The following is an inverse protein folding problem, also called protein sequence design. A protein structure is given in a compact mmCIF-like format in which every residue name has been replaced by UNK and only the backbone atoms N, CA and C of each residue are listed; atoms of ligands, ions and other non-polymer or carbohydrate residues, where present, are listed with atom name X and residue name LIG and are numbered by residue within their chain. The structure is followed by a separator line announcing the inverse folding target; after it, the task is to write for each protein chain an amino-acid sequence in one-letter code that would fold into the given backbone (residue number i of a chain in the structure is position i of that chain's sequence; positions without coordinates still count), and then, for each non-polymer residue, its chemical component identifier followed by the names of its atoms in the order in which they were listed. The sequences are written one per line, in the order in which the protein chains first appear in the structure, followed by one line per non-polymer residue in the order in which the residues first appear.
data_IF_049907470684
#
_entry.id   IF_049907470684
#
_cell.length_a   1.000
_cell.length_b   1.000
_cell.length_c   1.000
_cell.angle_alpha   90.00
_cell.angle_beta   90.00
_cell.angle_gamma   90.00
#
_symmetry.space_group_name_H-M   'P 1'
#
loop_
_entity.id
_entity.type
_entity.pdbx_description
1 polymer ?
#
# COMPACT_ATOMS: atom_id res chain seq x y z
N UNK A 1 -13.24 4.50 -11.70
CA UNK A 1 -13.68 5.33 -12.49
C UNK A 1 -12.85 4.96 -13.96
N UNK A 2 -13.11 4.37 -14.75
CA UNK A 2 -12.37 4.50 -16.26
C UNK A 2 -12.86 5.22 -17.40
N UNK A 3 -12.19 5.88 -18.11
CA UNK A 3 -12.19 7.00 -18.86
C UNK A 3 -11.61 7.17 -20.00
N UNK A 4 -12.36 7.10 -21.11
CA UNK A 4 -11.67 7.17 -22.71
C UNK A 4 -11.43 8.71 -23.03
N UNK A 5 -12.51 9.47 -23.10
CA UNK A 5 -12.78 10.94 -23.39
C UNK A 5 -13.77 11.68 -22.36
N UNK A 6 -13.82 13.16 -22.61
CA UNK A 6 -14.43 13.94 -21.81
C UNK A 6 -15.33 15.12 -22.94
N UNK A 7 -16.62 15.17 -22.82
CA UNK A 7 -17.21 15.98 -23.70
C UNK A 7 -17.20 17.72 -23.05
N UNK A 8 -17.68 17.68 -22.05
CA UNK A 8 -17.74 19.09 -21.06
C UNK A 8 -16.77 19.11 -20.20
N UNK A 9 -15.03 19.53 -20.75
CA UNK A 9 -13.85 19.95 -19.73
C UNK A 9 -14.44 20.64 -18.08
N UNK A 10 -14.95 21.47 -18.20
CA UNK A 10 -15.00 22.35 -17.36
C UNK A 10 -16.33 21.95 -16.43
N UNK A 11 -17.35 21.32 -16.79
CA UNK A 11 -18.34 20.43 -15.74
C UNK A 11 -17.92 19.26 -15.15
N UNK A 12 -16.95 18.34 -16.04
CA UNK A 12 -16.09 17.21 -15.34
C UNK A 12 -15.41 18.01 -14.63
N UNK A 13 -14.61 18.89 -14.30
CA UNK A 13 -13.60 19.24 -13.61
C UNK A 13 -14.23 19.64 -11.90
N UNK A 14 -15.79 20.36 -12.03
CA UNK A 14 -16.69 20.99 -11.11
C UNK A 14 -17.00 19.58 -10.34
N UNK A 15 -17.22 18.59 -11.09
CA UNK A 15 -18.01 17.41 -10.54
C UNK A 15 -16.95 16.95 -10.05
N UNK A 16 -15.97 16.86 -10.57
CA UNK A 16 -14.80 15.84 -9.88
C UNK A 16 -14.31 15.97 -8.60
N UNK A 17 -14.40 17.49 -8.65
CA UNK A 17 -13.91 18.28 -7.40
C UNK A 17 -14.60 18.10 -6.05
N UNK A 18 -15.92 18.42 -6.72
CA UNK A 18 -16.98 18.43 -5.52
C UNK A 18 -17.52 16.32 -4.94
N UNK A 19 -17.00 15.51 -6.21
CA UNK A 19 -16.66 14.34 -5.54
C UNK A 19 -15.89 13.84 -4.69
N UNK A 20 -14.68 14.31 -5.06
CA UNK A 20 -13.29 13.81 -4.56
C UNK A 20 -13.29 14.58 -3.10
N UNK A 21 -13.66 15.65 -2.79
CA UNK A 21 -14.03 16.07 -1.33
C UNK A 21 -15.08 15.64 -0.56
N UNK A 22 -15.75 14.33 -1.31
CA UNK A 22 -16.66 14.04 -0.53
C UNK A 22 -15.94 12.26 -0.53
N UNK A 23 -15.35 11.72 -1.56
CA UNK A 23 -15.00 10.64 -1.49
C UNK A 23 -14.32 10.41 -2.48
N UNK A 24 -12.76 9.40 -2.37
CA UNK A 24 -12.12 9.22 -3.23
C UNK A 24 -12.72 8.79 -4.57
N UNK A 25 -11.81 9.44 -5.75
CA UNK A 25 -12.15 9.54 -7.19
C UNK A 25 -11.30 8.73 -7.61
N UNK A 26 -11.08 7.46 -7.71
CA UNK A 26 -9.93 6.93 -8.33
C UNK A 26 -10.03 7.00 -10.15
N UNK A 27 -9.00 7.49 -10.92
CA UNK A 27 -9.20 7.49 -12.15
C UNK A 27 -8.23 6.72 -13.06
N UNK A 28 -8.50 5.73 -13.55
CA UNK A 28 -8.20 4.86 -14.84
C UNK A 28 -7.61 5.66 -15.84
N UNK A 29 -7.49 6.87 -16.73
CA UNK A 29 -7.47 7.45 -17.73
C UNK A 29 -6.30 6.55 -18.95
N UNK A 30 -7.32 5.91 -20.26
CA UNK A 30 -6.14 5.95 -20.89
C UNK A 30 -6.04 6.74 -22.13
N UNK A 31 -5.32 5.74 -23.09
CA UNK A 31 -4.94 6.97 -24.54
C UNK A 31 -4.29 8.70 -24.23
N UNK A 32 -3.48 8.69 -23.30
CA UNK A 32 -2.22 9.70 -22.94
C UNK A 32 -1.13 9.41 -23.46
N UNK A 33 -0.80 8.33 -24.48
CA UNK A 33 0.77 8.50 -25.13
C UNK A 33 -0.52 8.46 -26.81
N UNK A 34 0.83 8.31 -27.95
CA UNK A 34 0.34 8.75 -28.91
C UNK A 34 -0.08 7.10 -29.42
N UNK A 35 0.26 6.37 -29.37
CA UNK A 35 -0.32 4.73 -29.48
C UNK A 35 -1.57 4.90 -29.05
N UNK A 36 -1.77 4.60 -27.69
CA UNK A 36 -3.35 4.74 -26.95
C UNK A 36 -4.25 5.97 -27.44
N UNK A 37 -3.82 6.91 -27.86
CA UNK A 37 -4.39 8.58 -28.56
C UNK A 37 -4.96 8.07 -29.45
N UNK A 38 -4.26 7.43 -30.43
CA UNK A 38 -4.68 6.80 -31.82
C UNK A 38 -5.65 5.38 -31.49
N UNK A 39 -5.32 4.69 -30.82
CA UNK A 39 -6.22 3.27 -30.43
C UNK A 39 -7.68 4.11 -30.12
N UNK A 40 -7.96 4.61 -28.59
CA UNK A 40 -9.20 5.42 -28.81
C UNK A 40 -9.79 6.37 -29.02
N UNK A 41 -9.02 7.05 -30.51
CA UNK A 41 -9.93 7.93 -31.24
C UNK A 41 -10.91 6.30 -31.92
N UNK A 42 -9.77 5.72 -32.44
CA UNK A 42 -10.75 4.43 -33.33
C UNK A 42 -11.69 3.86 -32.61
N UNK A 43 -11.37 4.07 -31.22
CA UNK A 43 -12.88 2.98 -30.53
C UNK A 43 -13.69 4.21 -30.15
N UNK A 44 -13.68 5.09 -29.92
CA UNK A 44 -14.57 6.11 -29.62
C UNK A 44 -15.14 7.49 -30.50
N UNK A 45 -13.78 7.70 -31.24
CA UNK A 45 -14.28 9.06 -31.90
C UNK A 45 -13.87 10.28 -31.38
N UNK A 46 -13.57 9.84 -29.81
CA UNK A 46 -13.00 11.24 -29.05
C UNK A 46 -11.43 11.65 -29.41
N UNK A 47 -11.15 13.11 -30.13
CA UNK A 47 -9.84 13.37 -29.80
C UNK A 47 -9.17 12.66 -28.29
N UNK A 48 -7.86 12.35 -28.81
CA UNK A 48 -6.61 12.05 -27.43
C UNK A 48 -6.13 13.24 -27.02
N UNK A 49 -6.13 13.28 -25.67
CA UNK A 49 -6.55 14.40 -25.08
C UNK A 49 -4.40 14.16 -24.12
N UNK A 50 -4.19 15.66 -23.87
CA UNK A 50 -2.85 15.76 -23.26
C UNK A 50 -2.47 14.77 -22.15
N UNK A 51 -0.86 14.25 -21.85
CA UNK A 51 -0.88 13.72 -20.48
C UNK A 51 -0.66 14.80 -19.54
N UNK A 52 -0.56 16.38 -19.73
CA UNK A 52 -0.36 17.80 -19.16
C UNK A 52 -1.49 18.29 -18.83
N UNK A 53 -2.45 18.08 -19.61
CA UNK A 53 -3.76 18.58 -19.51
C UNK A 53 -4.32 17.44 -18.16
N UNK A 54 -4.13 16.34 -18.23
CA UNK A 54 -4.88 15.73 -17.82
C UNK A 54 -4.16 15.27 -16.11
N UNK A 55 -3.19 15.42 -16.13
CA UNK A 55 -2.14 15.97 -14.70
C UNK A 55 -2.75 17.37 -14.27
N UNK A 56 -2.97 18.20 -14.85
CA UNK A 56 -3.69 19.68 -14.12
C UNK A 56 -5.09 19.38 -13.72
N UNK A 57 -6.08 18.27 -14.64
CA UNK A 57 -7.24 17.65 -14.01
C UNK A 57 -7.20 17.23 -12.64
N UNK A 58 -6.48 16.19 -12.79
CA UNK A 58 -5.99 15.47 -11.47
C UNK A 58 -5.37 16.17 -10.01
N UNK A 59 -4.64 17.15 -9.95
CA UNK A 59 -4.12 18.16 -9.56
C UNK A 59 -5.54 19.05 -9.21
N UNK A 60 -5.87 19.61 -9.57
CA UNK A 60 -7.17 20.65 -9.82
C UNK A 60 -8.42 19.94 -9.16
N UNK A 61 -8.79 18.47 -9.47
CA UNK A 61 -9.97 17.75 -9.25
C UNK A 61 -9.90 16.89 -8.11
N UNK A 62 -9.06 16.48 -7.24
CA UNK A 62 -8.25 15.93 -6.38
C UNK A 62 -8.57 14.27 -6.48
N UNK A 63 -8.32 13.72 -8.07
CA UNK A 63 -8.85 12.54 -8.04
C UNK A 63 -7.61 12.01 -8.01
N UNK A 64 -7.33 10.42 -7.40
CA UNK A 64 -6.60 9.82 -7.48
C UNK A 64 -5.86 8.60 -8.84
N UNK A 65 -5.14 9.55 -10.06
CA UNK A 65 -4.65 8.66 -10.68
C UNK A 65 -4.39 7.22 -10.79
N UNK A 66 -4.37 6.40 -11.58
CA UNK A 66 -4.17 5.11 -11.58
C UNK A 66 -3.90 4.26 -13.06
N UNK A 67 -2.86 3.88 -13.79
CA UNK A 67 -2.03 3.01 -14.79
C UNK A 67 -2.10 1.62 -14.62
N UNK A 68 -3.59 1.46 -15.63
CA UNK A 68 -3.61 -0.22 -16.09
C UNK A 68 -4.77 -0.62 -14.90
N UNK A 69 -5.16 -1.73 -14.99
CA UNK A 69 -6.17 -2.36 -14.71
C UNK A 69 -5.70 -2.94 -13.02
N UNK A 70 -4.59 -3.57 -12.85
CA UNK A 70 -3.88 -3.88 -11.65
C UNK A 70 -3.97 -2.87 -10.71
N UNK A 71 -3.38 -2.02 -11.08
CA UNK A 71 -3.08 -0.22 -10.07
C UNK A 71 -4.56 0.04 -9.74
N UNK A 72 -5.83 -0.07 -10.60
CA UNK A 72 -6.96 0.44 -10.14
C UNK A 72 -7.49 -0.47 -9.24
N UNK A 73 -7.53 -1.79 -9.41
CA UNK A 73 -7.67 -2.47 -8.51
C UNK A 73 -6.88 -2.53 -6.65
N UNK A 74 -5.61 -2.65 -6.83
CA UNK A 74 -5.34 -2.17 -5.69
C UNK A 74 -5.66 -1.31 -5.02
N UNK A 75 -5.69 0.08 -5.62
CA UNK A 75 -5.84 1.44 -5.02
C UNK A 75 -7.68 1.09 -4.74
N UNK A 76 -8.43 0.53 -5.33
CA UNK A 76 -9.77 0.56 -4.71
C UNK A 76 -9.64 -0.31 -3.35
N UNK A 77 -8.84 -1.80 -3.09
CA UNK A 77 -8.47 -1.96 -2.20
C UNK A 77 -8.08 -1.21 -1.34
N UNK A 78 -6.98 -0.77 -1.46
CA UNK A 78 -6.34 0.46 -0.32
C UNK A 78 -7.51 1.40 0.57
N UNK A 79 -8.38 1.84 -0.52
CA UNK A 79 -9.08 2.88 0.04
C UNK A 79 -10.35 1.94 1.03
N UNK A 80 -10.80 0.63 0.69
CA UNK A 80 -11.38 0.22 1.09
C UNK A 80 -11.63 -0.84 2.19
N UNK A 81 -10.01 -0.66 2.77
CA UNK A 81 -9.83 -1.51 3.43
C UNK A 81 -8.11 -1.04 4.61
N UNK A 82 -7.97 0.03 3.75
CA UNK A 82 -7.09 0.93 5.11
C UNK A 82 -7.35 2.12 5.62
N UNK A 83 -7.61 2.37 7.46
CA UNK A 83 -8.08 3.63 8.03
C UNK A 83 -7.77 4.66 7.47
N UNK A 84 -8.24 6.28 7.97
CA UNK A 84 -8.47 7.52 7.78
C UNK A 84 -7.26 7.89 8.60
N UNK A 85 -6.33 8.78 8.47
CA UNK A 85 -5.70 9.62 9.25
C UNK A 85 -3.97 8.41 8.89
N UNK A 86 -3.57 8.21 7.86
CA UNK A 86 -2.52 6.82 7.79
C UNK A 86 -1.22 7.91 7.77
N UNK A 87 -0.39 7.32 8.45
CA UNK A 87 1.04 8.61 8.68
C UNK A 87 1.90 7.48 7.58
N UNK A 88 2.96 7.88 7.68
CA UNK A 88 3.89 8.31 6.78
C UNK A 88 5.34 6.83 6.79
N UNK A 89 5.17 6.68 8.59
CA UNK A 89 6.55 5.67 9.00
C UNK A 89 6.29 3.92 8.94
N UNK A 90 7.11 3.51 7.94
CA UNK A 90 6.78 2.39 7.91
C UNK A 90 7.37 1.36 8.53
N UNK A 91 6.86 0.19 9.02
CA UNK A 91 7.63 -0.92 9.66
C UNK A 91 7.53 -2.04 8.90
N UNK A 92 8.37 -2.85 8.25
CA UNK A 92 8.58 -3.49 7.34
C UNK A 92 9.24 -4.77 8.66
N UNK A 93 8.83 -5.97 8.01
CA UNK A 93 9.10 -7.22 8.59
C UNK A 93 8.68 -8.30 7.07
N UNK A 94 10.22 -8.94 7.23
CA UNK A 94 10.10 -10.33 6.53
C UNK A 94 11.64 -11.24 7.09
N UNK A 95 10.81 -12.50 5.93
CA UNK A 95 11.72 -13.50 6.62
C UNK A 95 13.10 -13.63 5.42
N UNK A 96 12.38 -13.86 3.85
CA UNK A 96 13.70 -13.66 2.73
C UNK A 96 14.03 -12.27 2.83
N UNK A 97 15.57 -11.92 2.76
CA UNK A 97 16.33 -10.49 3.22
C UNK A 97 15.95 -9.80 1.70
N UNK A 98 15.76 -10.53 0.42
CA UNK A 98 15.98 -10.07 -0.81
C UNK A 98 14.36 -8.76 -1.20
N UNK A 99 13.06 -9.87 -0.18
CA UNK A 99 12.28 -9.18 -0.31
C UNK A 99 12.04 -7.86 0.76
N UNK A 100 12.41 -8.04 2.09
CA UNK A 100 12.73 -6.78 3.13
C UNK A 100 13.74 -5.64 2.09
N UNK A 101 14.35 -5.65 1.18
CA UNK A 101 15.38 -4.87 0.38
C UNK A 101 14.07 -4.02 -0.86
N UNK A 102 13.52 -4.93 -1.66
CA UNK A 102 12.56 -4.37 -2.18
C UNK A 102 11.57 -3.68 -1.62
N UNK A 103 10.82 -4.11 -0.65
CA UNK A 103 9.69 -3.45 -0.12
C UNK A 103 10.87 -1.93 0.89
N UNK A 104 12.28 -1.54 1.31
CA UNK A 104 12.43 -0.86 1.68
C UNK A 104 12.49 0.23 0.21
N UNK A 105 13.05 0.04 -0.82
CA UNK A 105 12.88 0.59 -2.51
C UNK A 105 11.51 0.91 -2.66
N UNK A 106 10.47 0.42 -2.63
CA UNK A 106 9.36 0.49 -2.86
C UNK A 106 8.48 1.78 -1.74
N UNK A 107 9.61 1.43 -0.57
CA UNK A 107 8.98 2.57 0.07
C UNK A 107 9.53 4.23 -0.25
N UNK A 108 10.86 4.31 -0.19
CA UNK A 108 11.33 5.08 -0.62
C UNK A 108 10.86 5.73 -1.85
N UNK A 109 10.90 5.18 -2.80
CA UNK A 109 9.76 5.68 -4.26
C UNK A 109 8.78 6.26 -4.01
N UNK A 110 8.16 5.95 -3.37
CA UNK A 110 6.94 6.50 -2.83
C UNK A 110 6.28 7.45 -2.10
N UNK A 111 7.80 8.17 -1.41
CA UNK A 111 8.10 8.89 -0.61
C UNK A 111 7.25 8.99 0.89
N UNK A 112 7.33 7.90 1.55
CA UNK A 112 7.48 6.84 2.55
C UNK A 112 8.80 7.03 3.58
N UNK A 113 8.83 6.55 4.86
CA UNK A 113 9.83 6.51 5.32
C UNK A 113 9.80 4.75 5.99
N UNK A 114 11.16 4.58 6.22
CA UNK A 114 11.56 3.91 7.20
C UNK A 114 11.58 4.10 8.44
N UNK A 115 10.54 3.61 9.13
CA UNK A 115 10.33 4.11 11.00
C UNK A 115 11.47 3.46 11.30
N UNK A 116 12.35 4.53 12.40
CA UNK A 116 13.39 4.15 13.21
C UNK A 116 12.97 3.87 14.72
N UNK A 117 13.15 2.21 14.23
CA UNK A 117 12.70 1.42 15.33
C UNK A 117 13.92 1.77 16.74
N UNK A 118 12.50 1.88 17.77
CA UNK A 118 13.41 2.18 19.10
C UNK A 118 14.49 1.43 19.87
N UNK A 119 15.57 1.80 20.64
CA UNK A 119 16.56 0.53 21.02
C UNK A 119 16.03 -0.42 21.87
N UNK A 120 14.64 -0.34 22.30
CA UNK A 120 13.32 -0.62 23.24
C UNK A 120 12.97 -2.08 22.48
N UNK A 121 12.71 -1.72 21.18
CA UNK A 121 12.17 -2.76 20.19
C UNK A 121 12.76 -3.50 19.95
N UNK A 122 13.93 -2.56 19.55
CA UNK A 122 15.15 -3.81 19.10
C UNK A 122 15.74 -4.99 19.83
N UNK A 123 15.51 -4.32 21.17
CA UNK A 123 16.14 -5.47 22.53
C UNK A 123 14.71 -6.26 22.75
N UNK A 124 13.54 -6.01 22.55
CA UNK A 124 12.80 -6.96 23.02
C UNK A 124 12.54 -8.05 21.51
N UNK A 125 13.08 -7.77 20.50
CA UNK A 125 13.53 -8.50 19.25
C UNK A 125 14.16 -9.80 19.34
N UNK A 126 15.10 -8.87 20.29
CA UNK A 126 16.42 -9.42 20.04
C UNK A 126 16.04 -10.92 20.98
N UNK A 127 15.47 -11.03 21.92
CA UNK A 127 14.98 -12.22 22.55
C UNK A 127 14.51 -13.44 21.53
N UNK A 128 13.76 -13.16 20.56
CA UNK A 128 13.23 -14.40 20.03
C UNK A 128 13.84 -14.52 18.46
N UNK A 129 14.00 -13.43 18.03
CA UNK A 129 14.80 -13.36 16.21
C UNK A 129 16.01 -14.04 16.42
N UNK A 130 17.08 -14.78 15.74
CA UNK A 130 17.70 -15.64 15.75
C UNK A 130 18.77 -14.66 15.35
N UNK A 131 20.41 -14.63 16.04
CA UNK A 131 21.24 -13.36 15.30
C UNK A 131 21.70 -13.44 14.37
N UNK A 132 21.88 -14.81 13.81
CA UNK A 132 22.91 -15.22 12.43
C UNK A 132 21.33 -15.02 11.09
N UNK A 133 22.12 -14.13 10.26
CA UNK A 133 21.46 -14.32 8.46
C UNK A 133 20.25 -13.34 9.38
N UNK A 134 19.75 -12.49 9.91
CA UNK A 134 18.76 -11.75 10.51
C UNK A 134 19.34 -10.09 10.20
N UNK A 135 18.01 -9.25 10.58
CA UNK A 135 18.60 -7.71 10.81
C UNK A 135 17.58 -7.40 11.76
N UNK A 136 17.89 -6.44 12.44
CA UNK A 136 16.61 -5.81 13.83
C UNK A 136 17.07 -4.48 13.17
N UNK A 137 17.02 -3.72 12.32
CA UNK A 137 17.05 -2.91 11.83
C UNK A 137 15.64 -2.89 11.20
N UNK A 138 15.13 -1.59 10.56
CA UNK A 138 14.07 -1.59 9.92
C UNK A 138 14.58 -1.16 8.64
N UNK A 139 14.38 -2.40 7.18
CA UNK A 139 12.91 -3.73 7.26
C UNK A 139 13.47 -4.60 8.39
N UNK A 140 13.02 -5.34 9.32
CA UNK A 140 12.74 -6.42 10.12
C UNK A 140 13.54 -8.07 9.19
N UNK A 141 14.71 -8.14 9.20
CA UNK A 141 14.55 -9.88 8.47
C UNK A 141 14.69 -10.40 9.61
N UNK A 142 13.95 -11.40 9.70
CA UNK A 142 13.74 -12.30 10.95
C UNK A 142 14.54 -13.49 10.36
N UNK A 143 14.97 -13.82 9.01
CA UNK A 143 15.25 -15.20 8.62
C UNK A 143 14.46 -15.69 8.04
N UNK A 144 15.29 -17.21 7.40
CA UNK A 144 14.48 -18.05 6.87
C UNK A 144 13.50 -19.07 7.95
N UNK A 145 14.67 -18.94 9.07
CA UNK A 145 14.04 -19.83 10.00
C UNK A 145 12.66 -19.58 10.75
N UNK A 146 12.08 -18.29 10.40
CA UNK A 146 11.13 -17.58 10.83
C UNK A 146 9.93 -18.47 10.19
N UNK A 147 10.08 -19.40 9.02
CA UNK A 147 9.26 -20.28 7.98
C UNK A 147 8.71 -21.49 9.08
N UNK A 148 10.13 -21.88 9.75
CA UNK A 148 10.01 -22.83 10.79
C UNK A 148 9.48 -22.80 12.07
N UNK A 149 9.70 -22.01 12.34
CA UNK A 149 8.89 -21.15 13.47
C UNK A 149 7.66 -19.59 13.48
N UNK A 150 6.91 -20.22 13.23
CA UNK A 150 5.71 -18.86 12.80
C UNK A 150 5.73 -17.95 13.84
N UNK A 151 6.10 -18.21 15.34
CA UNK A 151 5.98 -17.05 16.01
C UNK A 151 6.42 -16.17 16.13
N UNK A 152 8.11 -15.88 15.47
CA UNK A 152 8.97 -15.76 15.21
C UNK A 152 8.46 -14.25 14.16
N UNK A 153 7.60 -14.36 13.46
CA UNK A 153 6.67 -13.45 12.42
C UNK A 153 5.98 -12.64 13.33
N UNK A 154 4.92 -13.82 13.99
CA UNK A 154 3.66 -13.28 15.06
C UNK A 154 4.27 -12.25 16.09
N UNK A 155 5.57 -12.26 16.54
CA UNK A 155 5.78 -11.68 17.48
C UNK A 155 7.02 -10.38 17.08
N UNK A 156 7.47 -10.42 16.24
CA UNK A 156 8.08 -9.05 15.28
C UNK A 156 6.83 -8.35 14.86
N UNK A 157 5.52 -9.10 14.61
CA UNK A 157 4.31 -8.11 14.01
C UNK A 157 3.60 -7.24 15.13
N UNK A 158 3.73 -8.24 16.33
CA UNK A 158 3.65 -7.35 17.65
C UNK A 158 4.05 -6.32 18.41
N UNK A 159 5.43 -6.62 17.99
CA UNK A 159 6.30 -5.39 18.57
C UNK A 159 6.67 -4.76 17.54
N UNK A 160 6.81 -4.38 16.59
CA UNK A 160 7.04 -3.55 15.81
C UNK A 160 6.06 -2.77 16.03
N UNK A 161 4.39 -3.28 15.27
CA UNK A 161 3.46 -2.50 15.49
C UNK A 161 3.44 -1.63 16.92
N UNK A 162 3.89 -2.13 18.57
CA UNK A 162 3.89 -1.39 19.55
C UNK A 162 4.98 -0.41 19.53
N UNK A 163 6.08 -0.11 18.38
CA UNK A 163 7.00 1.03 18.69
C UNK A 163 5.95 2.11 18.31
N UNK A 164 5.98 3.48 18.92
CA UNK A 164 5.54 4.55 18.59
C UNK A 164 5.60 5.19 17.22
N UNK A 165 6.89 5.28 17.09
CA UNK A 165 7.66 5.47 15.89
C UNK A 165 7.23 4.65 15.06
N UNK A 166 6.09 3.63 14.53
CA UNK A 166 5.81 3.33 13.42
C UNK A 166 4.58 3.61 13.22
N UNK A 167 3.96 3.80 12.25
CA UNK A 167 2.59 3.94 11.78
C UNK A 167 1.59 2.79 11.34
N UNK A 168 2.61 2.16 9.89
CA UNK A 168 2.00 1.21 9.21
C UNK A 168 2.88 0.03 9.14
N UNK A 169 2.19 -1.29 9.23
CA UNK A 169 3.52 -2.39 9.13
C UNK A 169 3.27 -3.35 7.47
N UNK A 170 4.13 -3.31 7.05
CA UNK A 170 3.92 -4.28 5.68
C UNK A 170 4.86 -5.37 5.91
N UNK A 171 4.12 -6.45 6.00
CA UNK A 171 4.71 -7.99 6.63
C UNK A 171 4.62 -8.94 5.04
N UNK A 172 5.95 -9.66 5.02
CA UNK A 172 6.03 -10.82 3.94
C UNK A 172 6.63 -12.09 4.38
N UNK A 173 5.84 -12.96 4.75
CA UNK A 173 5.79 -13.88 5.82
C UNK A 173 5.04 -15.41 5.10
N UNK A 174 5.70 -16.43 5.48
CA UNK A 174 4.92 -17.30 4.80
C UNK A 174 5.64 -18.84 5.62
N UNK A 175 5.08 -19.44 6.43
CA UNK A 175 4.94 -21.08 7.14
C UNK A 175 5.47 -21.67 6.45
N UNK A 176 6.22 -23.23 6.65
CA UNK A 176 6.38 -24.04 5.87
C UNK A 176 5.39 -25.25 5.41
N UNK A 177 3.93 -25.24 6.27
CA UNK A 177 3.14 -25.81 6.39
C UNK A 177 1.26 -25.44 6.26
N UNK A 178 0.57 -25.86 5.92
CA UNK A 178 -0.97 -25.53 6.29
C UNK A 178 -1.41 -24.85 7.74
N UNK A 179 -0.86 -26.07 8.60
CA UNK A 179 -1.82 -25.56 10.40
C UNK A 179 -0.57 -24.00 10.00
N UNK A 180 1.05 -23.95 10.33
CA UNK A 180 1.65 -22.95 10.55
C UNK A 180 0.71 -21.72 9.47
N UNK A 181 0.41 -21.75 8.16
CA UNK A 181 0.00 -20.28 7.34
C UNK A 181 -1.58 -20.00 8.15
N UNK A 182 -2.03 -21.11 8.51
CA UNK A 182 -3.59 -20.58 9.13
C UNK A 182 -3.40 -20.34 10.47
N UNK A 183 -2.10 -20.08 11.15
CA UNK A 183 -2.01 -19.62 12.60
C UNK A 183 -1.11 -18.13 12.55
N UNK A 184 -0.78 -18.45 11.54
CA UNK A 184 -0.31 -17.48 11.04
C UNK A 184 -1.15 -16.09 10.47
N UNK A 185 -2.32 -16.30 9.72
CA UNK A 185 -3.51 -15.92 9.07
C UNK A 185 -3.80 -14.77 9.82
N UNK A 186 -3.99 -15.98 11.40
CA UNK A 186 -5.05 -15.51 12.62
C UNK A 186 -4.34 -14.71 13.52
N UNK A 187 -3.16 -15.24 14.17
CA UNK A 187 -2.39 -14.14 14.98
C UNK A 187 -1.82 -12.70 14.41
N UNK A 188 -1.84 -12.46 13.09
CA UNK A 188 -1.44 -11.51 12.27
C UNK A 188 -2.65 -10.31 12.43
N UNK A 189 -4.02 -10.92 11.71
CA UNK A 189 -5.23 -9.86 11.79
C UNK A 189 -5.66 -10.05 13.24
N UNK A 190 -5.09 -10.91 14.26
CA UNK A 190 -5.47 -10.52 15.76
C UNK A 190 -4.25 -9.22 16.11
N UNK A 191 -2.98 -9.51 16.03
CA UNK A 191 -2.35 -8.07 16.12
C UNK A 191 -2.62 -6.86 15.56
N UNK A 192 -2.73 -7.02 14.39
CA UNK A 192 -3.07 -5.62 13.47
C UNK A 192 -4.46 -4.64 14.55
N UNK A 193 -5.58 -6.17 14.94
CA UNK A 193 -6.67 -5.43 15.49
C UNK A 193 -6.31 -5.22 16.98
N UNK A 194 -5.13 -5.67 17.53
CA UNK A 194 -4.64 -4.83 19.17
C UNK A 194 -4.12 -4.20 19.09
N UNK A 195 -3.34 -4.00 17.90
CA UNK A 195 -2.27 -2.73 17.99
C UNK A 195 -3.06 -1.29 17.54
N UNK A 196 -4.12 -1.14 16.82
CA UNK A 196 -4.99 -0.37 16.06
C UNK A 196 -4.53 0.13 14.74
N UNK A 197 -2.75 -0.22 14.19
CA UNK A 197 -2.31 0.38 12.95
C UNK A 197 -2.47 -0.15 12.00
N UNK A 198 -2.49 0.15 10.58
CA UNK A 198 -2.59 -0.29 9.89
C UNK A 198 -1.35 -1.56 9.35
N UNK A 199 -1.79 -2.13 9.15
CA UNK A 199 -1.36 -3.60 8.57
C UNK A 199 -1.37 -4.27 6.54
N UNK A 200 -0.24 -4.09 5.93
CA UNK A 200 -0.75 -4.99 4.88
C UNK A 200 -0.08 -5.53 4.34
N UNK A 201 0.12 -7.05 3.69
CA UNK A 201 0.51 -8.23 3.50
C UNK A 201 1.30 -8.29 2.14
N UNK A 202 2.21 -8.78 1.70
CA UNK A 202 2.78 -8.65 0.52
C UNK A 202 3.19 -10.35 0.14
N UNK A 203 2.64 -10.50 -0.53
CA UNK A 203 2.63 -11.98 -1.32
C UNK A 203 4.41 -12.83 -1.21
N UNK A 204 4.12 -13.83 -0.69
CA UNK A 204 5.30 -14.43 -0.53
C UNK A 204 4.59 -15.88 -1.82
N UNK A 205 5.85 -16.13 -2.99
CA UNK A 205 5.60 -17.26 -3.61
C UNK A 205 5.06 -19.12 -2.80
N UNK A 206 4.21 -19.39 -3.26
CA UNK A 206 3.65 -20.38 -2.63
C UNK A 206 2.90 -20.15 -1.25
N UNK A 207 2.51 -18.92 -1.00
CA UNK A 207 1.49 -18.25 0.36
C UNK A 207 -0.08 -18.86 -0.61
N UNK A 208 -1.20 -19.93 0.76
CA UNK A 208 -2.11 -19.94 0.01
C UNK A 208 -3.25 -18.82 -0.19
N UNK A 209 -3.94 -18.86 -1.43
CA UNK A 209 -4.31 -17.81 -1.71
C UNK A 209 -5.94 -17.43 -1.46
N UNK A 210 -6.38 -18.51 -0.62
CA UNK A 210 -7.17 -18.59 0.44
C UNK A 210 -7.44 -17.95 1.71
N UNK A 211 -6.05 -18.45 2.22
CA UNK A 211 -5.94 -17.31 3.19
C UNK A 211 -5.48 -15.79 3.46
N UNK A 212 -5.05 -15.60 1.82
CA UNK A 212 -5.19 -14.02 1.02
C UNK A 212 -6.24 -13.77 1.43
N UNK A 213 -7.16 -14.17 0.94
CA UNK A 213 -8.88 -13.84 1.05
C UNK A 213 -9.47 -13.32 2.68
N UNK A 214 -9.12 -13.94 3.77
CA UNK A 214 -9.15 -14.02 5.18
C UNK A 214 -8.29 -12.79 5.57
N UNK A 215 -7.48 -12.50 5.11
CA UNK A 215 -6.60 -11.23 5.14
C UNK A 215 -7.79 -9.77 4.92
N UNK A 216 -8.01 -9.97 3.78
CA UNK A 216 -8.95 -8.54 2.88
C UNK A 216 -10.33 -8.87 3.79
N UNK A 217 -11.20 -9.87 3.86
CA UNK A 217 -12.29 -10.14 4.90
C UNK A 217 -12.09 -9.28 6.41
N UNK A 218 -10.83 -9.33 6.83
CA UNK A 218 -10.58 -8.74 8.09
C UNK A 218 -9.52 -7.42 7.97
N UNK A 219 -9.84 -6.55 7.10
CA UNK A 219 -9.55 -5.22 6.88
C UNK A 219 -7.91 -5.23 6.65
N UNK A 220 -7.15 -6.33 6.26
CA UNK A 220 -5.64 -6.28 6.10
C UNK A 220 -6.02 -6.55 4.49
N UNK A 221 -5.42 -5.24 3.65
CA UNK A 221 -4.81 -5.70 2.52
C UNK A 221 -4.18 -6.54 1.82
N UNK A 222 -4.15 -7.26 0.83
CA UNK A 222 -2.93 -8.33 0.58
C UNK A 222 -2.59 -8.29 -0.98
N UNK A 223 -1.40 -8.17 -1.13
CA UNK A 223 -1.08 -7.17 -2.57
C UNK A 223 0.02 -8.14 -2.98
N UNK A 224 -0.06 -8.40 -4.40
CA UNK A 224 1.21 -9.45 -5.02
C UNK A 224 2.98 -8.94 -5.32
N UNK A 225 3.08 -7.84 -4.76
CA UNK A 225 4.01 -7.15 -4.91
C UNK A 225 4.14 -6.16 -3.41
N UNK A 226 5.49 -5.98 -3.01
CA UNK A 226 6.17 -4.51 -2.24
C UNK A 226 5.55 -3.19 -3.07
N UNK A 227 5.72 -2.96 -4.02
CA UNK A 227 5.85 -2.12 -4.98
C UNK A 227 4.09 -1.69 -5.17
N UNK A 228 3.32 -2.34 -5.62
CA UNK A 228 1.95 -2.40 -5.24
C UNK A 228 1.49 -1.94 -3.99
N UNK A 229 1.93 -2.39 -3.27
CA UNK A 229 1.96 -2.08 -1.44
C UNK A 229 1.77 -0.88 -1.20
N UNK A 230 3.19 -0.42 -1.27
CA UNK A 230 3.84 0.88 -1.07
C UNK A 230 2.79 2.21 -1.94
N UNK A 231 3.27 1.66 -2.86
CA UNK A 231 2.12 2.84 -3.94
C UNK A 231 0.92 2.77 -3.74
N UNK A 232 -0.38 2.08 -3.39
CA UNK A 232 -1.18 1.81 -3.11
C UNK A 232 -1.52 2.53 -1.82
N UNK A 233 -0.39 1.77 -0.42
CA UNK A 233 -0.66 3.36 0.57
C UNK A 233 -0.26 4.35 0.14
N UNK A 234 0.63 4.95 0.05
CA UNK A 234 1.49 5.70 -0.25
C UNK A 234 -0.29 6.84 -1.26
N UNK A 235 -0.84 6.28 -2.17
CA UNK A 235 -1.94 7.17 -2.94
C UNK A 235 -3.35 7.17 -1.92
N UNK A 236 -3.39 6.39 -1.23
CA UNK A 236 -4.44 6.76 -0.12
C UNK A 236 -3.89 7.33 1.28
N UNK A 237 -2.87 7.44 1.35
CA UNK A 237 -2.05 8.89 2.31
C UNK A 237 -2.37 10.39 1.62
N UNK A 238 -1.52 10.37 0.54
CA UNK A 238 -1.75 11.39 -0.65
C UNK A 238 -3.09 12.18 -0.64
N UNK A 239 -3.93 11.00 -0.83
CA UNK A 239 -5.85 11.67 -0.88
C UNK A 239 -6.33 12.42 0.50
N UNK A 240 -6.14 11.57 1.58
CA UNK A 240 -6.55 11.87 2.90
C UNK A 240 -5.79 13.03 3.37
N UNK A 241 -4.91 13.59 2.89
CA UNK A 241 -3.87 14.98 3.38
C UNK A 241 -4.13 15.60 2.37
N UNK A 242 -4.73 15.64 1.47
CA UNK A 242 -5.21 16.60 0.24
C UNK A 242 -6.67 16.83 1.11
N UNK A 243 -7.40 16.16 1.69
CA UNK A 243 -8.74 16.15 1.97
C UNK A 243 -8.85 17.21 3.26
N UNK A 244 -7.66 17.10 3.99
CA UNK A 244 -7.46 17.93 5.30
C UNK A 244 -7.64 18.91 5.30
N UNK A 245 -6.79 19.07 3.99
CA UNK A 245 -6.55 20.65 3.36
C UNK A 245 -7.42 21.75 2.49
N UNK A 246 -8.62 20.53 2.67
CA UNK A 246 -10.11 20.93 1.81
C UNK A 246 -9.87 21.03 0.73
N UNK A 247 -8.65 20.22 -0.14
CA UNK A 247 -8.28 20.25 -1.16
C UNK A 247 -7.54 21.37 -1.87
N UNK A 248 -6.90 22.21 -0.66
CA UNK A 248 -5.69 23.36 -1.28
C UNK A 248 -4.92 23.03 -1.92
N UNK A 249 -4.19 23.35 -2.88
CA UNK A 249 -2.98 22.41 -3.89
C UNK A 249 -1.51 23.28 -2.80
N UNK A 250 -1.74 22.87 -1.66
CA UNK A 250 -0.66 23.53 -0.70
C UNK A 250 0.74 23.72 -1.46
N UNK A 251 0.93 25.08 -0.97
CA UNK A 251 2.11 26.28 -1.89
C UNK A 251 3.19 24.74 -1.42
N UNK A 252 3.63 24.15 -2.57
CA UNK A 252 5.13 23.61 -1.86
C UNK A 252 6.35 24.80 -2.65
N UNK A 253 6.59 25.10 -1.47
CA UNK A 253 7.74 25.92 -1.41
C UNK A 253 8.95 25.31 -2.32
#
# INVERSE_FOLDING_TARGET
TYLEGIKEGPFFLKALRAASLEKPVILWKVGLTREGGRAAASHTGALAGSREIWEGVVQQGGAVPVVGFEEWVDTLMGFSLLPTGVGDRMGIISGPGGLAVSAAEACGDNGLTLAPLSPETRAAMAKFVPPTGTSLQNPVDVGLTASLDIEIYIQAARTIAADPGVDAVAIAGIGLNPGGNQRYTEAIIQAQKDSQKPFFMVKIPGFDLELAQKFCEAGVPFFETAERAMSTYAKVRRYQSWRETGGSLGARD
#
